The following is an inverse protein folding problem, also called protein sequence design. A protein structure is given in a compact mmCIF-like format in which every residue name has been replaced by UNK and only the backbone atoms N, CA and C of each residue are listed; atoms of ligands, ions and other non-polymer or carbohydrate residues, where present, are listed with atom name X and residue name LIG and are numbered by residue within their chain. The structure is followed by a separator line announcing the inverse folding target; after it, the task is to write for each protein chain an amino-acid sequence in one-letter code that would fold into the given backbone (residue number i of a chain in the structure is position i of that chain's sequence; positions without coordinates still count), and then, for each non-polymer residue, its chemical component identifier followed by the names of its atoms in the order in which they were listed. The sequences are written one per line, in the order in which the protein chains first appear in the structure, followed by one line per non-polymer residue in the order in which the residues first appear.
data_IF_686557111246
#
_entry.id   IF_686557111246
#
_cell.length_a   1.000
_cell.length_b   1.000
_cell.length_c   1.000
_cell.angle_alpha   90.00
_cell.angle_beta   90.00
_cell.angle_gamma   90.00
#
_symmetry.space_group_name_H-M   'P 1'
#
loop_
_entity.id
_entity.type
_entity.pdbx_description
1 polymer ?
#
# COMPACT_ATOMS: atom_id res chain seq x y z
N UNK A 1 21.65 16.75 47.54
CA UNK A 1 20.24 16.26 46.91
C UNK A 1 20.28 14.48 46.16
N UNK A 2 19.09 14.01 47.06
CA UNK A 2 19.16 12.73 46.75
C UNK A 2 17.93 12.81 45.86
N UNK A 3 18.01 11.80 44.94
CA UNK A 3 16.47 11.63 43.73
C UNK A 3 15.97 10.48 43.83
N UNK A 4 15.19 10.48 45.17
CA UNK A 4 13.96 9.50 45.08
C UNK A 4 13.29 8.79 44.00
N UNK A 5 13.59 7.48 44.05
CA UNK A 5 12.75 6.67 42.91
C UNK A 5 11.63 7.13 42.64
N UNK A 6 10.79 7.34 41.26
CA UNK A 6 9.06 7.22 41.79
C UNK A 6 8.31 6.35 42.29
N UNK A 7 7.92 6.74 43.10
CA UNK A 7 6.83 5.56 44.00
C UNK A 7 5.71 5.20 43.16
N UNK A 8 5.38 4.85 41.85
CA UNK A 8 3.84 5.02 41.22
C UNK A 8 4.36 2.95 40.91
N UNK A 9 5.26 2.11 41.36
CA UNK A 9 5.17 0.58 40.66
C UNK A 9 4.15 -0.02 41.71
N UNK A 10 2.67 0.55 40.83
CA UNK A 10 1.53 -0.14 41.02
C UNK A 10 2.21 -1.85 41.05
N UNK A 11 1.72 -2.83 41.97
CA UNK A 11 2.10 -4.07 41.93
C UNK A 11 1.01 -4.55 40.48
N UNK A 12 1.60 -5.15 39.46
CA UNK A 12 0.47 -5.60 38.69
C UNK A 12 0.30 -6.81 38.83
N UNK A 13 -1.12 -7.32 39.28
CA UNK A 13 -1.75 -8.53 39.85
C UNK A 13 -1.45 -9.20 38.25
N UNK A 14 -0.99 -10.20 38.98
CA UNK A 14 -0.33 -11.74 38.37
C UNK A 14 -1.54 -12.51 38.17
N UNK A 15 -2.02 -13.17 37.15
CA UNK A 15 -2.74 -14.62 37.08
C UNK A 15 -2.41 -15.28 36.45
N UNK A 16 -2.95 -17.36 36.96
CA UNK A 16 -2.71 -17.66 36.31
C UNK A 16 -3.88 -18.91 35.58
N UNK A 17 -3.65 -19.66 34.23
CA UNK A 17 -4.71 -20.44 34.20
C UNK A 17 -4.71 -21.87 34.41
N UNK A 18 -5.87 -22.00 34.95
CA UNK A 18 -5.94 -23.52 35.21
C UNK A 18 -6.78 -24.34 34.27
N UNK A 19 -6.30 -25.45 33.72
CA UNK A 19 -7.26 -26.59 32.97
C UNK A 19 -7.78 -27.23 33.78
N UNK A 20 -9.14 -27.14 33.79
CA UNK A 20 -10.31 -27.99 34.22
C UNK A 20 -10.84 -29.37 34.29
N UNK A 21 -10.23 -29.82 32.23
CA UNK A 21 -10.43 -30.81 31.66
C UNK A 21 -11.31 -30.72 29.96
N UNK A 22 -11.70 -31.74 29.42
CA UNK A 22 -12.95 -31.83 28.58
C UNK A 22 -14.57 -30.88 28.92
N UNK A 23 -14.67 -29.75 28.10
CA UNK A 23 -16.38 -29.92 28.60
C UNK A 23 -17.01 -30.60 27.98
N UNK A 24 -18.01 -30.82 28.55
CA UNK A 24 -19.15 -31.76 28.69
C UNK A 24 -19.76 -32.28 26.90
N UNK A 25 -19.17 -33.52 26.92
CA UNK A 25 -19.97 -33.86 25.27
C UNK A 25 -18.64 -33.89 24.63
N UNK A 26 -17.18 -33.25 24.59
CA UNK A 26 -16.09 -33.46 23.86
C UNK A 26 -14.61 -34.66 24.49
N UNK A 27 -14.84 -35.47 23.59
CA UNK A 27 -13.79 -36.45 23.47
C UNK A 27 -12.23 -35.80 23.96
N UNK A 28 -11.64 -36.56 25.29
CA UNK A 28 -10.56 -36.17 25.73
C UNK A 28 -9.15 -36.69 24.74
N UNK A 29 -9.63 -37.53 23.82
CA UNK A 29 -8.28 -37.82 23.23
C UNK A 29 -8.07 -37.00 21.81
N UNK A 30 -9.16 -36.22 21.28
CA UNK A 30 -9.47 -35.46 20.58
C UNK A 30 -9.20 -34.15 20.88
N UNK A 31 -9.27 -33.79 22.41
CA UNK A 31 -8.82 -32.58 22.63
C UNK A 31 -7.42 -32.54 22.97
N UNK A 32 -7.02 -33.62 23.48
CA UNK A 32 -5.76 -33.58 23.38
C UNK A 32 -4.65 -33.51 21.95
N UNK A 33 -4.98 -33.41 21.49
CA UNK A 33 -4.26 -33.32 19.82
C UNK A 33 -4.55 -31.69 19.28
N UNK A 34 -5.48 -31.39 19.80
CA UNK A 34 -5.99 -29.99 19.51
C UNK A 34 -4.83 -28.89 20.38
N UNK A 35 -4.98 -29.44 21.65
CA UNK A 35 -4.16 -28.56 22.84
C UNK A 35 -2.68 -29.04 22.79
N UNK A 36 -1.74 -30.02 22.22
CA UNK A 36 -0.61 -30.38 21.69
C UNK A 36 -0.32 -29.62 20.90
N UNK A 37 -0.83 -29.76 19.02
CA UNK A 37 -0.99 -28.33 18.37
C UNK A 37 -0.64 -27.00 18.86
N UNK A 38 -1.48 -26.72 19.70
CA UNK A 38 -1.89 -25.31 20.05
C UNK A 38 -0.22 -25.23 21.41
N UNK A 39 0.14 -26.00 22.17
CA UNK A 39 1.21 -25.98 22.82
C UNK A 39 2.45 -26.19 22.44
N UNK A 40 2.67 -26.82 21.06
CA UNK A 40 3.89 -27.59 20.40
C UNK A 40 4.33 -28.56 21.40
N UNK A 41 3.38 -29.44 22.13
CA UNK A 41 3.52 -30.56 23.07
C UNK A 41 3.06 -32.12 22.06
N UNK A 42 3.85 -32.98 22.82
CA UNK A 42 3.20 -34.41 22.68
C UNK A 42 1.47 -34.45 22.86
N UNK A 43 0.58 -35.50 22.28
CA UNK A 43 -0.19 -35.33 22.87
C UNK A 43 -0.97 -36.78 23.86
N UNK A 44 -0.05 -37.17 24.21
CA UNK A 44 0.56 -37.91 25.36
C UNK A 44 0.58 -37.31 26.23
N UNK A 45 1.50 -36.04 26.83
CA UNK A 45 1.43 -35.03 27.48
C UNK A 45 0.31 -34.63 27.63
N UNK A 46 -0.55 -34.01 26.35
CA UNK A 46 -1.77 -32.98 26.87
C UNK A 46 -3.01 -33.91 27.78
N UNK A 47 -3.11 -35.42 26.95
CA UNK A 47 -3.74 -36.56 27.41
C UNK A 47 -3.36 -36.72 29.10
N UNK A 48 -2.15 -36.31 29.67
CA UNK A 48 -1.76 -36.60 30.59
C UNK A 48 -2.00 -35.33 32.00
N UNK A 49 -2.17 -34.27 30.85
CA UNK A 49 -2.99 -32.91 32.03
C UNK A 49 -3.87 -32.99 31.81
N UNK A 50 -4.88 -33.66 31.08
CA UNK A 50 -5.95 -33.62 31.22
C UNK A 50 -6.81 -34.14 31.86
N UNK A 51 -6.06 -35.19 32.37
CA UNK A 51 -6.31 -36.38 33.72
C UNK A 51 -6.16 -35.45 34.95
N UNK A 52 -5.08 -34.52 34.64
CA UNK A 52 -5.10 -34.13 35.82
C UNK A 52 -6.24 -33.46 36.24
N UNK A 53 -6.80 -33.13 37.54
CA UNK A 53 -7.73 -32.14 37.74
C UNK A 53 -7.13 -31.22 38.50
N UNK A 54 -7.32 -29.65 37.44
CA UNK A 54 -6.94 -28.55 37.69
C UNK A 54 -5.43 -28.08 37.25
N UNK A 55 -4.84 -28.52 36.37
CA UNK A 55 -3.50 -28.44 36.06
C UNK A 55 -3.31 -26.89 35.22
N UNK A 56 -1.98 -26.01 36.22
CA UNK A 56 -1.74 -25.03 35.83
C UNK A 56 -1.29 -24.93 34.34
N UNK A 57 -2.03 -24.07 33.50
CA UNK A 57 -1.25 -24.57 32.12
C UNK A 57 0.14 -22.93 32.06
N UNK A 58 -0.17 -21.92 32.82
CA UNK A 58 0.39 -21.15 32.38
C UNK A 58 0.16 -19.70 33.64
N UNK A 59 1.63 -19.70 34.11
CA UNK A 59 1.47 -18.46 35.49
C UNK A 59 1.80 -16.96 35.01
N UNK A 60 1.73 -16.61 35.82
CA UNK A 60 2.82 -14.90 36.02
C UNK A 60 2.05 -14.37 34.78
N UNK A 61 1.12 -14.45 34.19
CA UNK A 61 0.66 -13.40 33.19
C UNK A 61 -0.44 -12.44 33.83
N UNK A 62 -0.57 -11.63 32.70
CA UNK A 62 -1.14 -10.01 32.92
C UNK A 62 -3.00 -10.81 33.05
N UNK A 63 -3.54 -10.09 33.10
CA UNK A 63 -4.94 -10.36 33.34
C UNK A 63 -5.49 -10.28 31.49
N UNK A 64 -4.85 -9.66 30.69
CA UNK A 64 -5.55 -10.46 29.08
C UNK A 64 -5.06 -11.26 29.17
N UNK A 65 -3.89 -11.60 28.58
CA UNK A 65 -2.90 -12.54 28.34
C UNK A 65 -3.59 -13.81 28.96
N UNK A 66 -3.81 -13.55 30.25
CA UNK A 66 -4.99 -15.00 31.06
C UNK A 66 -5.86 -14.85 29.97
N UNK A 67 -6.90 -14.13 29.94
CA UNK A 67 -8.27 -14.27 29.39
C UNK A 67 -8.01 -14.67 27.71
N UNK A 68 -7.08 -14.92 26.93
CA UNK A 68 -6.94 -14.89 25.39
C UNK A 68 -6.59 -16.18 25.51
N UNK A 69 -5.38 -17.13 26.45
CA UNK A 69 -5.28 -18.42 27.46
C UNK A 69 -6.92 -18.99 27.18
N UNK A 70 -7.96 -18.32 28.01
CA UNK A 70 -9.22 -18.86 28.12
C UNK A 70 -10.19 -19.30 26.97
N UNK A 71 -10.13 -17.90 26.28
CA UNK A 71 -10.70 -17.96 25.17
C UNK A 71 -10.56 -18.82 24.31
N UNK A 72 -8.53 -19.25 24.01
CA UNK A 72 -8.30 -20.10 23.38
C UNK A 72 -8.41 -21.66 23.39
N UNK A 73 -8.33 -21.81 24.85
CA UNK A 73 -8.79 -22.94 26.12
C UNK A 73 -10.09 -23.94 25.39
N UNK A 74 -11.09 -22.70 25.64
CA UNK A 74 -12.20 -22.63 25.33
C UNK A 74 -12.88 -23.01 23.83
N UNK A 75 -12.43 -22.39 22.92
CA UNK A 75 -12.55 -22.85 22.03
C UNK A 75 -12.02 -24.41 21.31
N UNK A 76 -10.95 -24.63 21.61
CA UNK A 76 -10.03 -25.84 21.66
C UNK A 76 -11.64 -26.83 22.30
N UNK A 77 -12.48 -26.80 23.31
CA UNK A 77 -13.45 -27.21 23.95
C UNK A 77 -12.87 -28.12 24.83
N UNK A 78 -11.85 -27.52 25.69
CA UNK A 78 -11.36 -27.45 27.03
C UNK A 78 -12.64 -26.86 28.10
N UNK A 79 -12.62 -27.13 29.39
CA UNK A 79 -12.62 -26.15 30.69
C UNK A 79 -11.66 -25.62 31.41
N UNK A 80 -11.84 -24.24 31.35
CA UNK A 80 -10.77 -23.76 32.33
C UNK A 80 -11.01 -22.84 32.92
N UNK A 81 -10.22 -22.32 33.83
CA UNK A 81 -10.58 -20.82 34.81
C UNK A 81 -9.18 -20.11 34.92
N UNK A 82 -9.27 -18.75 35.27
CA UNK A 82 -8.20 -17.90 35.82
C UNK A 82 -8.58 -17.60 36.88
N UNK A 83 -7.52 -17.03 37.87
CA UNK A 83 -7.79 -16.67 39.46
C UNK A 83 -6.49 -16.00 39.35
N UNK A 84 -6.53 -14.45 40.10
CA UNK A 84 -4.91 -13.67 40.29
C UNK A 84 -4.32 -14.86 41.35
N UNK A 85 -3.23 -14.36 40.60
CA UNK A 85 -1.82 -15.22 41.68
C UNK A 85 -1.95 -13.92 43.20
N UNK A 86 -2.27 -14.72 43.97
CA UNK A 86 -2.25 -13.75 45.71
C UNK A 86 -0.84 -13.66 45.62
N UNK A 87 -0.47 -12.29 45.76
CA UNK A 87 0.75 -11.81 45.88
C UNK A 87 1.66 -12.39 46.80
N UNK A 88 2.32 -13.28 45.89
CA UNK A 88 3.56 -14.22 47.24
C UNK A 88 3.85 -13.36 48.52
N UNK A 89 3.05 -13.80 49.55
CA UNK A 89 3.58 -12.75 50.97
C UNK A 89 5.34 -13.34 50.76
N UNK A 90 6.01 -12.48 50.66
CA UNK A 90 7.14 -12.47 50.53
C UNK A 90 7.75 -13.55 52.20
N UNK A 91 8.12 -14.33 51.64
CA UNK A 91 8.85 -15.52 52.99
C UNK A 91 9.49 -14.74 53.61
N UNK A 92 9.27 -14.79 54.64
CA UNK A 92 10.32 -14.20 55.53
C UNK A 92 11.79 -14.37 55.49
N UNK A 93 12.65 -13.71 55.47
CA UNK A 93 13.85 -13.59 55.23
C UNK A 93 14.70 -14.98 55.70
N UNK A 94 14.89 -15.82 54.95
CA UNK A 94 15.65 -17.12 55.66
C UNK A 94 17.35 -16.39 55.74
N UNK A 95 18.05 -16.71 56.93
CA UNK A 95 19.46 -15.73 56.83
C UNK A 95 20.41 -16.02 55.91
N UNK A 96 21.24 -15.40 55.68
CA UNK A 96 21.70 -15.13 54.21
C UNK A 96 23.31 -15.73 54.53
N UNK A 97 24.23 -16.48 53.94
CA UNK A 97 25.18 -17.11 53.42
C UNK A 97 25.58 -16.28 52.58
N UNK A 98 27.28 -15.77 52.92
CA UNK A 98 27.92 -14.60 52.18
C UNK A 98 28.53 -15.35 51.18
N UNK A 99 28.10 -13.49 49.80
CA UNK A 99 29.15 -13.94 48.93
C UNK A 99 29.37 -14.55 47.53
N UNK A 100 29.54 -14.16 46.25
CA UNK A 100 30.63 -14.10 45.40
C UNK A 100 29.75 -13.52 44.88
N UNK A 101 31.23 -13.06 43.74
CA UNK A 101 31.41 -11.70 42.83
C UNK A 101 31.52 -12.35 41.41
N UNK A 102 31.57 -11.12 40.78
CA UNK A 102 31.97 -11.03 39.37
C UNK A 102 31.04 -11.50 38.65
N UNK A 103 31.00 -11.00 36.64
CA UNK A 103 31.67 -10.37 35.87
C UNK A 103 30.66 -9.66 35.41
N UNK A 104 31.06 -8.49 34.62
CA UNK A 104 30.27 -7.16 33.85
C UNK A 104 30.97 -7.63 32.52
N UNK A 105 30.21 -7.56 31.58
CA UNK A 105 30.54 -6.94 30.07
C UNK A 105 29.51 -7.22 29.45
N UNK A 106 29.72 -6.06 28.36
CA UNK A 106 28.75 -5.69 27.24
C UNK A 106 27.32 -6.02 26.54
N UNK A 107 27.12 -4.31 26.27
CA UNK A 107 26.11 -4.23 25.20
C UNK A 107 25.34 -4.66 24.36
N UNK A 108 24.35 -3.12 24.60
CA UNK A 108 23.01 -3.34 22.99
C UNK A 108 22.53 -1.81 23.02
N UNK A 109 23.00 -1.86 21.79
CA UNK A 109 22.98 -0.13 21.47
C UNK A 109 21.39 -0.03 20.69
N UNK A 110 20.42 0.58 20.97
CA UNK A 110 19.12 0.40 19.85
C UNK A 110 18.11 1.06 20.72
N UNK A 111 18.76 2.85 20.23
CA UNK A 111 17.44 3.84 20.67
C UNK A 111 17.81 5.04 20.42
N UNK A 112 18.19 5.37 19.25
CA UNK A 112 18.96 6.87 18.92
C UNK A 112 18.03 7.32 18.21
N UNK A 113 17.33 6.58 17.43
CA UNK A 113 16.44 6.92 15.75
C UNK A 113 15.31 7.61 16.12
N UNK A 114 15.02 6.93 17.38
CA UNK A 114 13.30 7.78 17.84
C UNK A 114 13.08 9.13 18.01
N UNK A 115 14.13 9.38 18.56
CA UNK A 115 13.85 11.17 19.03
C UNK A 115 14.52 11.71 18.25
N UNK A 116 15.31 11.39 16.74
CA UNK A 116 15.93 12.58 15.90
C UNK A 116 14.97 12.23 14.58
N UNK A 117 13.93 11.21 14.48
CA UNK A 117 12.84 11.67 13.94
C UNK A 117 11.65 12.14 14.30
N UNK A 118 11.23 11.87 15.52
CA UNK A 118 10.37 12.86 16.16
C UNK A 118 10.87 14.37 16.17
N UNK A 119 12.09 14.82 16.78
CA UNK A 119 12.35 15.86 16.63
C UNK A 119 12.22 16.65 15.78
N UNK A 120 12.86 15.83 14.12
CA UNK A 120 12.66 16.72 12.32
C UNK A 120 11.24 16.89 12.10
N UNK A 121 10.36 15.49 12.38
CA UNK A 121 8.79 16.16 12.02
C UNK A 121 8.11 16.62 12.68
N UNK A 122 8.44 17.49 13.75
CA UNK A 122 8.16 18.16 14.64
C UNK A 122 8.76 19.65 13.65
N UNK A 123 9.52 19.53 13.51
CA UNK A 123 10.34 21.16 13.05
C UNK A 123 9.51 20.93 11.72
N UNK A 124 9.39 20.11 10.61
CA UNK A 124 8.23 20.11 9.56
C UNK A 124 7.03 20.80 9.57
N UNK A 125 6.51 20.51 11.00
CA UNK A 125 5.03 20.29 11.34
C UNK A 125 4.69 22.40 11.42
N UNK A 126 6.26 22.56 12.29
CA UNK A 126 6.29 24.20 12.57
C UNK A 126 6.18 25.26 11.51
N UNK A 127 7.21 24.49 10.38
CA UNK A 127 7.47 25.42 9.56
C UNK A 127 6.76 25.17 8.44
N UNK A 128 5.41 24.82 8.29
CA UNK A 128 4.06 24.65 7.50
C UNK A 128 2.73 25.15 7.46
N UNK A 129 2.87 26.55 8.56
CA UNK A 129 2.18 27.07 8.87
C UNK A 129 1.71 28.19 7.72
N UNK A 130 0.27 28.43 7.18
CA UNK A 130 -0.03 29.01 5.92
C UNK A 130 -0.63 30.13 6.10
N UNK A 131 -0.42 31.13 5.79
CA UNK A 131 -0.81 32.44 6.16
C UNK A 131 -2.71 32.37 5.80
N UNK A 132 -3.52 32.39 6.46
CA UNK A 132 -5.05 32.89 6.75
C UNK A 132 -5.67 32.08 5.52
N UNK A 133 -6.48 31.30 6.06
CA UNK A 133 -7.08 30.32 5.20
C UNK A 133 -8.88 31.06 5.90
N UNK A 134 -9.96 31.54 4.65
CA UNK A 134 -10.82 32.16 5.36
C UNK A 134 -11.03 30.48 6.51
N UNK A 135 -11.90 30.87 7.75
CA UNK A 135 -12.82 30.08 8.66
C UNK A 135 -14.51 29.81 7.75
N UNK A 136 -14.59 28.79 7.78
CA UNK A 136 -16.24 28.65 7.44
C UNK A 136 -16.81 28.64 8.27
N UNK A 137 -17.92 29.42 8.51
CA UNK A 137 -18.91 29.73 9.42
C UNK A 137 -19.52 28.36 10.27
N UNK A 138 -19.46 28.69 11.68
CA UNK A 138 -20.07 27.06 12.31
C UNK A 138 -21.47 26.97 11.97
N UNK A 139 -21.99 27.80 11.31
CA UNK A 139 -23.40 27.97 10.36
C UNK A 139 -23.53 27.37 9.12
N UNK A 140 -22.64 27.18 8.49
CA UNK A 140 -21.96 26.64 7.37
C UNK A 140 -21.86 24.73 7.55
N UNK A 141 -21.04 24.64 8.73
CA UNK A 141 -20.63 23.33 9.18
C UNK A 141 -22.60 22.77 9.86
N UNK A 142 -22.99 23.74 10.39
CA UNK A 142 -24.34 23.13 11.17
C UNK A 142 -25.45 23.28 9.91
N UNK A 143 -25.79 23.83 8.43
CA UNK A 143 -26.45 23.42 7.37
C UNK A 143 -25.74 22.64 6.47
N UNK A 144 -24.57 22.06 6.70
CA UNK A 144 -24.52 20.48 6.17
C UNK A 144 -24.47 19.70 6.80
N UNK A 145 -24.75 19.53 7.95
CA UNK A 145 -24.94 18.37 9.00
C UNK A 145 -26.68 18.33 9.06
N UNK A 146 -27.30 19.37 8.43
CA UNK A 146 -28.44 19.05 8.83
C UNK A 146 -29.24 18.69 7.54
N UNK A 147 -28.28 18.82 6.10
CA UNK A 147 -28.64 18.30 5.06
C UNK A 147 -28.02 16.74 4.68
N UNK A 148 -27.14 15.92 5.46
CA UNK A 148 -27.14 14.69 5.93
C UNK A 148 -27.72 13.87 6.46
N UNK A 149 -28.74 13.60 6.61
CA UNK A 149 -29.63 13.24 7.77
C UNK A 149 -29.15 11.71 8.17
N UNK A 150 -28.06 12.12 9.18
CA UNK A 150 -27.59 11.09 10.36
C UNK A 150 -28.73 10.59 11.04
N UNK A 151 -29.37 9.91 11.37
CA UNK A 151 -30.02 9.55 12.49
C UNK A 151 -29.47 9.28 13.75
N UNK A 152 -29.84 10.66 14.66
CA UNK A 152 -29.27 10.45 16.33
C UNK A 152 -29.63 9.37 16.70
N UNK A 153 -28.18 8.75 17.24
CA UNK A 153 -27.83 7.63 17.87
C UNK A 153 -29.26 7.74 19.67
N UNK A 154 -29.82 6.95 20.04
CA UNK A 154 -30.81 6.71 20.28
C UNK A 154 -30.11 7.21 21.76
N UNK A 155 -31.27 7.75 22.78
CA UNK A 155 -31.10 8.53 23.95
C UNK A 155 -30.38 7.44 25.17
N UNK A 156 -29.18 7.20 25.90
CA UNK A 156 -28.52 6.61 26.75
C UNK A 156 -28.85 6.42 27.70
N UNK A 157 -30.94 6.83 28.00
CA UNK A 157 -30.56 7.23 29.18
C UNK A 157 -32.11 5.67 29.93
N UNK A 158 -31.48 4.73 29.19
CA UNK A 158 -32.25 3.36 29.78
C UNK A 158 -31.55 2.05 29.32
N UNK A 159 -30.37 2.14 29.91
CA UNK A 159 -29.84 0.81 30.90
C UNK A 159 -30.16 0.71 32.34
N UNK A 160 -30.70 -0.21 32.65
CA UNK A 160 -31.11 -0.84 33.73
C UNK A 160 -29.46 -0.80 34.86
N UNK A 161 -29.68 -0.12 35.89
CA UNK A 161 -28.43 -0.55 36.73
C UNK A 161 -27.67 -1.72 36.74
N UNK A 162 -26.79 -2.21 36.00
CA UNK A 162 -26.39 -3.47 35.85
C UNK A 162 -24.78 -3.36 36.60
N UNK A 163 -24.83 -4.15 38.39
CA UNK A 163 -23.89 -3.74 38.54
C UNK A 163 -22.62 -3.86 38.34
N UNK A 164 -21.27 -2.91 38.72
CA UNK A 164 -20.25 -2.82 38.35
C UNK A 164 -19.75 -3.53 37.88
N UNK A 165 -19.67 -5.50 37.64
CA UNK A 165 -19.07 -6.19 36.83
C UNK A 165 -19.46 -6.09 35.53
N UNK A 166 -20.58 -5.20 34.93
CA UNK A 166 -20.97 -5.18 33.67
C UNK A 166 -19.99 -4.23 32.81
N UNK A 167 -19.36 -3.02 33.61
CA UNK A 167 -18.11 -2.53 32.59
C UNK A 167 -17.11 -2.90 32.31
N UNK A 168 -16.48 -4.10 33.10
CA UNK A 168 -15.94 -4.43 32.58
C UNK A 168 -15.65 -5.49 31.19
N UNK A 169 -16.91 -6.23 30.79
CA UNK A 169 -17.37 -6.81 29.78
C UNK A 169 -17.89 -5.84 28.67
N UNK A 170 -18.17 -4.70 28.91
CA UNK A 170 -18.28 -3.81 27.87
C UNK A 170 -17.13 -3.13 27.73
N UNK A 171 -16.31 -2.78 27.94
CA UNK A 171 -14.97 -2.46 27.95
C UNK A 171 -14.28 -3.59 26.85
N UNK A 172 -14.07 -4.39 27.02
CA UNK A 172 -13.54 -5.48 26.21
C UNK A 172 -13.97 -5.33 24.99
N UNK A 173 -15.09 -5.28 24.36
CA UNK A 173 -15.77 -5.09 23.43
C UNK A 173 -15.48 -4.19 22.34
N UNK A 174 -14.85 -2.88 22.99
CA UNK A 174 -14.29 -1.70 22.27
C UNK A 174 -12.99 -2.01 21.53
N UNK A 175 -12.34 -3.00 22.64
CA UNK A 175 -10.92 -2.89 22.66
C UNK A 175 -10.97 -4.04 20.78
N UNK A 176 -11.61 -4.31 20.86
CA UNK A 176 -11.07 -5.66 19.80
C UNK A 176 -12.33 -4.95 18.63
N UNK A 177 -13.45 -4.45 18.90
CA UNK A 177 -14.10 -3.78 17.51
C UNK A 177 -12.74 -2.71 16.99
N UNK A 178 -11.83 -2.14 17.95
CA UNK A 178 -11.21 -1.27 17.45
C UNK A 178 -9.58 -1.76 16.52
N UNK A 179 -9.00 -2.59 16.91
CA UNK A 179 -8.60 -3.56 16.50
C UNK A 179 -8.77 -3.82 14.95
N UNK A 180 -10.19 -4.57 14.92
CA UNK A 180 -10.55 -4.91 14.39
C UNK A 180 -10.51 -4.15 13.28
N UNK A 181 -11.05 -2.79 12.86
CA UNK A 181 -11.04 -1.36 12.49
C UNK A 181 -9.99 -1.33 11.73
N UNK A 182 -8.79 -1.55 12.78
CA UNK A 182 -7.29 -0.76 12.67
C UNK A 182 -6.89 -2.22 11.55
N UNK A 183 -7.34 -3.29 11.72
CA UNK A 183 -6.50 -4.34 10.64
C UNK A 183 -7.16 -4.32 9.32
N UNK A 184 -8.58 -4.02 9.51
CA UNK A 184 -9.05 -3.78 8.28
C UNK A 184 -8.68 -2.91 7.75
N UNK A 185 -8.47 -1.78 7.75
CA UNK A 185 -8.06 -0.42 7.46
C UNK A 185 -6.30 -0.41 6.88
N UNK A 186 -5.76 -1.60 7.76
CA UNK A 186 -4.42 -1.46 7.61
C UNK A 186 -4.11 -2.53 6.14
N UNK A 187 -5.10 -3.61 5.56
CA UNK A 187 -5.54 -4.28 4.72
C UNK A 187 -5.79 -3.56 3.27
N UNK A 188 -6.42 -2.74 3.49
CA UNK A 188 -7.34 -1.64 2.48
C UNK A 188 -5.94 -0.72 2.19
N UNK A 189 -5.31 0.04 3.05
CA UNK A 189 -3.71 0.16 2.29
C UNK A 189 -3.25 -0.10 1.65
N UNK A 190 -2.84 -1.86 2.44
CA UNK A 190 -2.11 -2.80 0.83
C UNK A 190 -2.07 -3.03 -0.31
N UNK A 191 -4.00 -2.95 -0.16
CA UNK A 191 -4.29 -3.39 -1.77
C UNK A 191 -4.14 -1.92 -2.33
N UNK A 192 -4.64 -0.86 -1.86
CA UNK A 192 -4.06 -0.01 -2.35
C UNK A 192 -2.79 0.70 -2.84
N UNK A 193 -1.73 0.67 -2.12
CA UNK A 193 -0.45 0.60 -2.55
C UNK A 193 -0.38 -0.83 -3.89
N UNK A 194 -0.66 -1.98 -3.66
CA UNK A 194 -0.44 -2.51 -4.77
C UNK A 194 -1.14 -2.13 -6.34
N UNK A 195 -2.38 -1.48 -6.09
CA UNK A 195 -3.17 -0.94 -7.15
C UNK A 195 -2.14 0.19 -7.70
N UNK A 196 -1.85 1.13 -6.42
CA UNK A 196 -1.39 2.17 -7.42
C UNK A 196 0.12 1.67 -8.18
N UNK A 197 0.93 0.62 -7.73
CA UNK A 197 2.01 0.54 -8.38
C UNK A 197 1.62 -0.69 -9.80
N UNK A 198 0.51 -0.87 -9.86
CA UNK A 198 -0.41 -1.69 -10.56
C UNK A 198 -0.31 -0.85 -11.84
N UNK A 199 -1.11 0.62 -11.61
CA UNK A 199 -1.26 1.41 -12.43
C UNK A 199 -0.80 2.41 -12.84
N UNK A 200 0.91 2.48 -11.83
CA UNK A 200 2.00 3.25 -12.83
C UNK A 200 3.00 2.48 -13.59
N UNK A 201 3.14 0.84 -13.21
CA UNK A 201 3.16 0.28 -14.46
C UNK A 201 2.79 0.59 -15.95
N UNK A 202 1.39 0.65 -15.71
CA UNK A 202 0.68 0.83 -17.06
C UNK A 202 0.50 2.63 -17.43
N UNK A 203 1.03 3.41 -16.97
CA UNK A 203 0.78 4.63 -17.43
C UNK A 203 1.41 4.81 -18.80
N UNK A 204 2.23 3.97 -19.76
CA UNK A 204 2.97 4.44 -20.58
C UNK A 204 1.64 3.92 -21.87
N UNK A 205 1.17 3.14 -21.18
CA UNK A 205 0.30 2.23 -22.27
C UNK A 205 -1.31 2.58 -21.82
N UNK A 206 -1.38 3.01 -20.69
CA UNK A 206 -3.13 4.08 -20.56
C UNK A 206 -2.99 5.20 -21.60
N UNK A 207 -4.64 5.76 -22.01
CA UNK A 207 -4.47 6.87 -22.35
C UNK A 207 -4.73 7.87 -21.09
N UNK A 208 -4.89 8.87 -21.25
CA UNK A 208 -4.38 10.21 -20.54
C UNK A 208 -5.68 9.62 -19.10
N UNK A 209 -6.95 9.81 -19.67
CA UNK A 209 -8.34 10.00 -18.92
C UNK A 209 -8.56 8.24 -18.26
N UNK A 210 -8.51 7.31 -18.74
CA UNK A 210 -8.40 6.44 -17.97
C UNK A 210 -7.17 6.08 -16.88
N UNK A 211 -5.78 6.71 -17.04
CA UNK A 211 -4.85 6.45 -16.01
C UNK A 211 -5.13 7.41 -14.70
N UNK A 212 -6.36 9.04 -15.22
CA UNK A 212 -6.74 9.75 -14.50
C UNK A 212 -7.69 8.90 -13.75
N UNK A 213 -8.83 8.34 -14.39
CA UNK A 213 -9.99 7.25 -13.48
C UNK A 213 -9.35 6.51 -12.31
N UNK A 214 -8.22 5.16 -13.14
CA UNK A 214 -7.90 4.92 -12.31
C UNK A 214 -7.15 5.46 -10.75
N UNK A 215 -6.03 6.51 -11.39
CA UNK A 215 -5.47 7.35 -10.13
C UNK A 215 -6.61 7.90 -9.44
N UNK A 216 -7.51 8.29 -9.62
CA UNK A 216 -8.89 8.90 -8.85
C UNK A 216 -9.64 7.36 -7.84
N UNK A 217 -9.79 6.68 -8.39
CA UNK A 217 -9.97 4.89 -8.16
C UNK A 217 -9.42 4.97 -6.66
N UNK A 218 -8.22 4.67 -6.69
CA UNK A 218 -6.94 4.40 -5.79
C UNK A 218 -6.62 5.18 -5.10
N UNK A 219 -6.82 6.44 -5.29
CA UNK A 219 -7.21 7.71 -4.36
C UNK A 219 -7.96 7.55 -2.82
N UNK A 220 -9.16 7.95 -3.86
CA UNK A 220 -10.58 7.19 -2.88
C UNK A 220 -10.22 6.19 -2.04
N UNK A 221 -10.10 4.51 -2.70
CA UNK A 221 -10.12 3.84 -1.55
C UNK A 221 -8.56 4.07 -0.73
N UNK A 222 -7.53 4.90 -0.87
CA UNK A 222 -6.42 5.32 0.02
C UNK A 222 -6.92 6.21 1.34
N UNK A 223 -8.13 6.99 0.56
CA UNK A 223 -8.53 8.27 2.08
C UNK A 223 -9.70 7.23 2.67
N UNK A 224 -10.63 6.37 2.16
CA UNK A 224 -11.25 5.09 2.97
C UNK A 224 -10.42 4.24 3.46
N UNK A 225 -9.01 3.90 3.26
CA UNK A 225 -8.38 3.27 4.07
C UNK A 225 -7.96 3.60 5.44
N UNK A 226 -7.19 5.28 5.04
CA UNK A 226 -7.10 6.13 6.21
C UNK A 226 -8.03 6.32 7.12
N UNK A 227 -8.86 6.72 6.88
CA UNK A 227 -9.82 6.75 7.74
C UNK A 227 -10.31 5.95 8.68
N UNK A 228 -10.40 4.58 8.38
CA UNK A 228 -10.43 3.56 9.07
C UNK A 228 -9.79 3.24 9.97
N UNK A 229 -8.30 2.98 9.56
CA UNK A 229 -6.69 3.22 10.54
C UNK A 229 -6.89 4.04 11.27
N UNK A 230 -7.31 5.54 10.91
CA UNK A 230 -7.38 6.44 11.81
C UNK A 230 -8.21 6.65 12.95
N UNK A 231 -9.50 5.96 12.64
CA UNK A 231 -10.75 5.48 13.59
C UNK A 231 -10.30 4.69 15.00
N UNK A 232 -9.29 3.57 14.57
CA UNK A 232 -9.13 2.71 15.16
C UNK A 232 -7.57 2.83 16.29
N UNK A 233 -6.98 4.12 15.47
CA UNK A 233 -5.75 4.83 16.04
C UNK A 233 -6.31 5.72 17.74
N UNK A 234 -7.43 5.88 17.39
CA UNK A 234 -7.96 7.37 18.44
C UNK A 234 -7.40 8.68 17.99
N UNK A 235 -7.24 8.21 16.40
CA UNK A 235 -6.61 9.92 16.26
C UNK A 235 -7.45 11.16 16.65
N UNK A 236 -7.02 12.32 16.58
CA UNK A 236 -7.62 13.57 17.36
C UNK A 236 -8.76 14.07 15.48
N UNK A 237 -9.40 14.56 15.49
CA UNK A 237 -9.80 14.57 14.63
C UNK A 237 -9.35 15.84 13.55
N UNK A 238 -8.57 16.41 14.24
CA UNK A 238 -7.38 18.05 13.80
C UNK A 238 -6.58 16.80 12.67
N UNK A 239 -5.89 15.73 13.52
CA UNK A 239 -4.96 14.65 12.90
C UNK A 239 -5.50 13.97 11.88
N UNK A 240 -6.87 13.56 11.82
CA UNK A 240 -7.53 13.07 10.81
C UNK A 240 -7.30 13.72 9.39
N UNK A 241 -7.73 15.21 9.76
CA UNK A 241 -7.88 16.04 8.55
C UNK A 241 -6.50 15.92 8.52
N UNK A 242 -5.48 16.41 8.78
CA UNK A 242 -4.34 16.58 8.69
C UNK A 242 -3.83 15.67 7.75
N UNK A 243 -3.59 14.78 8.35
CA UNK A 243 -3.89 13.45 7.47
C UNK A 243 -4.32 13.22 6.21
N UNK A 244 -5.58 13.20 6.29
CA UNK A 244 -6.54 13.24 4.71
C UNK A 244 -5.70 14.65 3.70
N UNK A 245 -5.48 15.68 4.11
CA UNK A 245 -4.51 16.26 3.59
C UNK A 245 -3.75 16.22 3.04
N UNK A 246 -2.26 15.84 3.44
CA UNK A 246 -1.25 15.22 3.17
C UNK A 246 -1.25 14.20 2.61
N UNK A 247 -2.81 13.54 2.51
CA UNK A 247 -2.52 12.71 1.27
C UNK A 247 -2.41 13.06 -0.56
N UNK A 248 -2.80 14.43 -0.46
CA UNK A 248 -2.71 15.51 -1.81
C UNK A 248 -1.11 15.26 -2.64
N UNK A 249 -0.14 15.15 -1.05
CA UNK A 249 1.04 15.56 -1.67
C UNK A 249 1.57 14.33 -1.84
N UNK A 250 2.23 13.60 -2.83
CA UNK A 250 2.40 12.48 -3.21
C UNK A 250 3.77 11.42 -2.07
N UNK A 251 4.41 12.60 -2.04
CA UNK A 251 5.64 12.42 -0.97
C UNK A 251 5.37 12.15 0.45
N UNK A 252 4.89 12.69 0.71
CA UNK A 252 3.74 13.18 1.98
C UNK A 252 2.59 12.28 2.68
N UNK A 253 2.07 11.60 1.17
CA UNK A 253 1.15 10.47 1.68
C UNK A 253 1.96 9.42 1.51
N UNK A 254 2.83 9.21 1.04
CA UNK A 254 3.85 8.02 1.48
C UNK A 254 4.38 7.99 2.96
N UNK A 255 4.43 9.03 3.27
CA UNK A 255 6.09 8.91 4.75
C UNK A 255 3.94 9.15 5.36
N UNK A 256 2.94 9.61 5.88
CA UNK A 256 1.92 9.39 6.29
C UNK A 256 1.61 7.94 6.25
N UNK A 257 1.26 6.80 5.44
CA UNK A 257 0.65 6.14 5.21
C UNK A 257 1.94 5.05 5.72
N UNK A 258 3.31 5.52 5.54
CA UNK A 258 4.49 4.52 6.72
C UNK A 258 4.37 4.68 7.86
N UNK A 259 3.64 5.96 8.48
CA UNK A 259 4.10 6.12 10.01
C UNK A 259 2.52 5.88 10.80
N UNK A 260 0.96 5.63 9.41
CA UNK A 260 -0.01 4.90 10.47
C UNK A 260 0.27 3.65 10.11
N UNK A 261 1.17 2.81 9.21
CA UNK A 261 0.82 1.78 9.46
C UNK A 261 2.26 1.03 10.01
N UNK A 262 2.86 2.22 10.56
CA UNK A 262 3.91 1.38 12.22
C UNK A 262 3.04 1.81 13.06
N UNK A 263 2.51 2.44 13.35
CA UNK A 263 1.60 2.57 14.50
C UNK A 263 0.63 1.50 14.77
N UNK A 264 0.22 1.22 13.83
CA UNK A 264 -1.54 0.12 13.85
C UNK A 264 -0.44 -0.99 14.19
N UNK A 265 1.05 -1.60 13.25
CA UNK A 265 2.20 -2.83 13.87
C UNK A 265 2.55 -2.63 15.17
N UNK A 266 2.61 -1.48 15.36
CA UNK A 266 3.01 -1.44 17.21
C UNK A 266 2.09 -1.61 18.29
N UNK A 267 0.65 -1.24 17.76
CA UNK A 267 -0.67 -1.43 18.80
C UNK A 267 -0.87 -3.05 18.92
N UNK A 268 -0.53 -3.62 17.35
CA UNK A 268 -0.90 -4.97 17.25
C UNK A 268 -0.22 -6.38 18.43
N UNK A 269 1.44 -5.39 17.97
CA UNK A 269 2.16 -5.50 18.79
C UNK A 269 2.09 -5.71 20.44
N UNK A 270 1.80 -4.76 20.74
CA UNK A 270 1.51 -4.33 22.38
C UNK A 270 -0.05 -5.22 22.99
N UNK A 271 -0.86 -5.70 21.48
CA UNK A 271 -2.02 -6.31 21.62
C UNK A 271 -2.01 -7.94 21.98
N UNK A 272 -0.38 -8.64 21.81
CA UNK A 272 0.08 -9.90 22.08
C UNK A 272 -0.67 -10.40 20.36
N UNK A 273 -0.47 -10.09 19.47
CA UNK A 273 -0.68 -10.28 17.85
C UNK A 273 0.58 -10.21 17.50
N UNK A 274 1.03 -11.30 16.35
CA UNK A 274 1.87 -11.20 15.79
C UNK A 274 2.16 -10.41 14.29
N UNK A 275 1.74 -9.23 14.06
CA UNK A 275 2.26 -8.41 13.28
C UNK A 275 3.56 -8.50 12.79
N UNK A 276 2.99 -9.17 11.34
CA UNK A 276 4.42 -8.70 10.34
C UNK A 276 4.20 -7.10 9.90
N UNK A 277 5.42 -7.19 8.59
CA UNK A 277 5.49 -5.80 7.60
C UNK A 277 4.31 -5.49 6.89
N UNK A 278 3.33 -6.99 6.36
CA UNK A 278 1.90 -6.62 5.95
C UNK A 278 0.73 -6.47 6.70
N UNK A 279 1.11 -6.16 8.13
CA UNK A 279 -0.26 -6.14 8.94
C UNK A 279 -0.19 -7.65 9.37
N UNK A 280 -1.24 -8.03 10.14
CA UNK A 280 -2.00 -9.26 10.80
C UNK A 280 -1.85 -10.06 9.40
N UNK A 281 -1.99 -11.65 9.98
CA UNK A 281 -2.02 -12.89 9.12
C UNK A 281 -3.51 -13.05 8.73
N UNK A 282 -3.76 -14.00 7.84
CA UNK A 282 -5.09 -13.65 7.46
C UNK A 282 -6.01 -14.42 8.44
N UNK A 283 -5.78 -15.35 9.28
CA UNK A 283 -6.52 -15.80 10.47
C UNK A 283 -6.55 -15.33 11.64
N UNK A 284 -5.89 -14.48 12.03
CA UNK A 284 -5.91 -12.81 13.09
C UNK A 284 -6.64 -12.21 12.44
N UNK A 285 -7.18 -12.06 11.75
CA UNK A 285 -7.67 -10.54 10.78
C UNK A 285 -8.95 -11.79 10.83
N UNK A 286 -9.39 -12.87 10.20
CA UNK A 286 -10.45 -13.27 10.65
C UNK A 286 -11.17 -13.66 11.80
N UNK A 287 -10.44 -13.71 12.90
CA UNK A 287 -10.79 -13.91 13.99
C UNK A 287 -11.42 -12.85 14.79
N UNK A 288 -10.51 -11.59 14.59
CA UNK A 288 -10.81 -9.71 15.05
C UNK A 288 -11.94 -9.36 13.73
N UNK A 289 -12.25 -10.32 12.95
CA UNK A 289 -13.38 -9.05 11.66
C UNK A 289 -14.88 -10.04 12.21
N UNK A 290 -14.93 -11.32 12.97
CA UNK A 290 -15.92 -11.59 13.30
C UNK A 290 -16.73 -11.04 14.72
N UNK A 291 -16.00 -10.14 15.21
CA UNK A 291 -16.10 -9.01 15.90
C UNK A 291 -17.24 -7.58 15.90
N UNK A 292 -16.45 -7.41 14.39
CA UNK A 292 -17.16 -6.02 13.93
C UNK A 292 -18.37 -5.80 13.21
N UNK A 293 -19.41 -5.55 13.90
CA UNK A 293 -20.70 -4.94 13.03
C UNK A 293 -20.65 -4.67 11.69
N UNK A 294 -20.79 -5.03 10.56
CA UNK A 294 -21.01 -4.89 9.27
C UNK A 294 -19.91 -5.69 8.21
N UNK A 295 -19.69 -6.61 8.84
CA UNK A 295 -19.05 -8.32 8.35
C UNK A 295 -17.94 -7.97 7.06
N UNK A 296 -16.72 -8.95 7.23
CA UNK A 296 -15.81 -8.42 6.00
C UNK A 296 -16.28 -8.63 4.74
N UNK A 297 -17.76 -8.79 4.10
CA UNK A 297 -18.44 -8.66 3.22
C UNK A 297 -18.58 -6.96 2.89
N UNK A 298 -18.44 -6.31 3.16
CA UNK A 298 -18.74 -4.85 2.84
C UNK A 298 -17.35 -4.44 2.31
N UNK A 299 -16.18 -5.00 2.59
CA UNK A 299 -14.34 -4.62 2.58
C UNK A 299 -14.41 -4.97 1.11
N UNK A 300 -14.31 -6.23 1.10
CA UNK A 300 -13.99 -7.19 0.12
C UNK A 300 -14.60 -6.47 -0.97
N UNK A 301 -15.96 -6.00 -0.99
CA UNK A 301 -16.80 -5.62 -2.00
C UNK A 301 -15.97 -3.90 -2.55
N UNK A 302 -15.36 -3.02 -1.68
CA UNK A 302 -14.43 -1.61 -1.90
C UNK A 302 -13.31 -2.03 -2.84
N UNK A 303 -12.58 -3.20 -2.51
CA UNK A 303 -11.16 -3.39 -3.03
C UNK A 303 -11.60 -4.25 -3.75
N UNK A 304 -12.61 -4.97 -4.30
CA UNK A 304 -12.45 -5.53 -5.37
C UNK A 304 -13.29 -4.60 -6.36
N UNK A 305 -14.27 -3.90 -6.20
CA UNK A 305 -14.64 -3.01 -6.93
C UNK A 305 -13.72 -1.94 -7.75
N UNK A 306 -12.79 -1.63 -6.56
CA UNK A 306 -11.38 -0.46 -7.10
C UNK A 306 -10.87 -1.66 -8.41
N UNK A 307 -10.58 -2.87 -7.80
CA UNK A 307 -9.71 -3.77 -8.56
C UNK A 307 -10.45 -3.97 -10.18
N UNK A 308 -11.81 -3.98 -10.48
CA UNK A 308 -12.18 -4.19 -11.13
C UNK A 308 -12.92 -3.34 -12.44
N UNK A 309 -12.26 -1.74 -11.56
CA UNK A 309 -12.56 -0.47 -12.36
C UNK A 309 -11.04 -0.53 -13.06
N UNK A 310 -9.87 -0.95 -12.42
CA UNK A 310 -8.16 -0.85 -12.73
C UNK A 310 -8.27 -1.85 -13.84
N UNK A 311 -8.81 -2.83 -13.81
CA UNK A 311 -8.58 -4.35 -14.09
C UNK A 311 -9.83 -3.47 -15.70
N UNK A 312 -10.90 -3.08 -15.79
CA UNK A 312 -11.30 -2.54 -16.97
C UNK A 312 -10.67 -1.81 -17.37
N UNK A 313 -10.65 -0.64 -16.98
CA UNK A 313 -9.51 0.78 -17.61
C UNK A 313 -8.35 -0.18 -17.99
N UNK A 314 -7.59 -1.70 -17.68
CA UNK A 314 -6.50 -1.64 -18.49
C UNK A 314 -7.16 -3.33 -19.67
N UNK A 315 -8.71 -3.43 -19.64
CA UNK A 315 -8.78 -4.45 -20.85
C UNK A 315 -9.50 -3.54 -22.05
N UNK A 316 -9.51 -1.94 -21.17
CA UNK A 316 -9.54 -1.08 -22.73
C UNK A 316 -8.03 -0.37 -23.48
N UNK A 317 -7.41 -0.50 -22.85
CA UNK A 317 -6.43 -0.58 -23.19
C UNK A 317 -6.18 -1.25 -24.63
N UNK A 318 -5.85 0.22 -25.64
CA UNK A 318 -5.46 -0.28 -27.08
C UNK A 318 -4.37 -1.25 -26.94
N UNK A 319 -4.64 -2.45 -27.09
CA UNK A 319 -3.82 -3.94 -27.14
C UNK A 319 -2.31 -3.14 -28.29
N UNK A 320 -1.20 -3.27 -26.98
CA UNK A 320 -0.04 -2.61 -27.42
C UNK A 320 0.21 -3.51 -29.04
N UNK A 321 0.47 -3.12 -30.00
CA UNK A 321 0.16 -3.59 -31.36
C UNK A 321 0.70 -5.40 -31.38
N UNK A 322 -0.79 -5.83 -31.66
CA UNK A 322 -0.41 -6.70 -33.00
C UNK A 322 0.18 -6.15 -33.78
N UNK A 323 1.41 -6.48 -34.56
CA UNK A 323 1.98 -5.72 -35.79
C UNK A 323 0.72 -5.82 -36.70
N UNK A 324 0.62 -4.20 -37.14
CA UNK A 324 -0.62 -4.13 -38.17
C UNK A 324 -0.32 -4.91 -39.09
N UNK A 325 -0.60 -6.13 -39.49
CA UNK A 325 -0.37 -6.82 -40.41
C UNK A 325 -0.12 -5.92 -41.80
N UNK A 326 1.23 -6.05 -42.30
CA UNK A 326 1.52 -4.93 -43.28
C UNK A 326 0.60 -5.05 -44.53
N UNK A 327 -0.33 -3.77 -44.24
CA UNK A 327 -1.36 -4.10 -45.92
C UNK A 327 -0.08 -4.48 -46.78
N UNK A 328 -0.90 -4.77 -48.16
CA UNK A 328 -0.69 -5.38 -49.32
C UNK A 328 0.12 -3.95 -49.79
N UNK A 329 1.64 -3.98 -50.56
CA UNK A 329 2.11 -2.71 -50.10
C UNK A 329 1.15 -2.10 -51.71
N UNK A 330 0.87 -0.84 -51.17
CA UNK A 330 -0.09 -0.49 -51.34
C UNK A 330 0.69 0.38 -53.09
N UNK A 331 0.00 0.00 -53.99
CA UNK A 331 0.71 0.17 -55.29
C UNK A 331 0.60 1.71 -55.73
N UNK A 332 0.12 2.54 -54.38
CA UNK A 332 0.11 4.12 -54.66
C UNK A 332 1.36 4.67 -55.32
N UNK A 333 1.26 5.90 -55.77
CA UNK A 333 2.39 6.64 -56.59
C UNK A 333 2.51 7.45 -55.12
N UNK A 334 2.31 7.37 -53.97
CA UNK A 334 2.81 7.77 -52.58
C UNK A 334 3.89 8.14 -51.80
N UNK A 335 5.31 7.32 -52.66
CA UNK A 335 6.31 7.02 -52.16
C UNK A 335 7.03 7.52 -53.67
N UNK A 336 7.42 9.15 -53.60
CA UNK A 336 8.06 9.16 -54.91
C UNK A 336 9.85 8.41 -54.45
N UNK A 337 10.14 8.14 -56.30
CA UNK A 337 11.23 7.59 -56.34
C UNK A 337 12.75 8.25 -55.60
N UNK A 338 12.04 9.05 -55.87
CA UNK A 338 13.54 10.57 -55.34
C UNK A 338 13.78 10.15 -53.93
N UNK A 339 13.16 9.95 -53.01
CA UNK A 339 13.35 9.66 -51.28
C UNK A 339 14.30 8.33 -51.61
N UNK A 340 13.62 7.75 -51.75
CA UNK A 340 14.25 6.30 -51.84
C UNK A 340 15.72 5.93 -51.80
N UNK A 341 16.52 5.49 -50.74
CA UNK A 341 17.66 6.06 -50.09
C UNK A 341 18.27 5.88 -48.68
N UNK A 342 19.29 5.81 -48.66
CA UNK A 342 20.23 6.29 -47.44
C UNK A 342 20.78 7.64 -47.52
N UNK A 343 20.32 8.19 -46.29
CA UNK A 343 20.65 9.45 -45.65
C UNK A 343 20.87 9.65 -44.78
N UNK A 344 21.72 10.54 -44.62
CA UNK A 344 22.31 11.44 -43.23
C UNK A 344 21.66 12.42 -42.56
N UNK A 345 21.21 12.69 -41.57
CA UNK A 345 19.83 13.59 -41.22
C UNK A 345 20.85 14.62 -40.29
N UNK A 346 20.78 15.92 -39.93
CA UNK A 346 21.15 16.59 -39.10
C UNK A 346 20.00 17.79 -38.73
N UNK A 347 19.78 17.41 -37.52
CA UNK A 347 18.68 17.81 -36.53
C UNK A 347 19.21 18.48 -35.34
N UNK A 348 19.49 19.84 -35.30
CA UNK A 348 20.34 19.97 -33.84
C UNK A 348 22.08 20.12 -34.14
N UNK A 349 22.22 19.31 -32.82
CA UNK A 349 22.94 18.62 -32.65
C UNK A 349 23.08 16.83 -32.96
N UNK A 350 22.45 16.58 -33.32
CA UNK A 350 21.71 15.09 -33.24
C UNK A 350 22.03 14.68 -34.73
N UNK A 351 22.49 13.90 -35.11
CA UNK A 351 22.81 13.14 -36.66
C UNK A 351 22.30 11.71 -36.96
N UNK A 352 21.83 11.24 -37.54
CA UNK A 352 21.43 10.36 -37.92
C UNK A 352 21.12 9.73 -39.40
N UNK A 353 21.33 8.41 -39.29
CA UNK A 353 21.06 7.56 -40.95
C UNK A 353 20.09 7.15 -41.11
N UNK A 354 19.14 7.39 -41.73
CA UNK A 354 17.68 7.26 -42.55
C UNK A 354 17.66 6.25 -43.43
N UNK A 355 17.30 5.18 -43.54
CA UNK A 355 17.25 4.25 -44.80
C UNK A 355 15.64 4.22 -44.98
N UNK A 356 14.95 4.92 -45.98
CA UNK A 356 13.69 5.05 -46.81
C UNK A 356 13.84 4.34 -47.84
N UNK A 357 12.61 3.29 -47.50
CA UNK A 357 12.29 2.33 -48.18
C UNK A 357 10.86 2.77 -49.43
N UNK A 358 10.96 1.72 -50.40
CA UNK A 358 9.86 1.70 -51.66
C UNK A 358 8.56 1.87 -51.13
N UNK A 359 8.38 1.43 -49.96
CA UNK A 359 7.33 0.80 -49.57
C UNK A 359 6.81 1.35 -48.30
N UNK A 360 7.66 2.49 -48.13
CA UNK A 360 7.20 3.65 -47.35
C UNK A 360 7.65 3.31 -45.82
N UNK A 361 8.09 2.59 -45.28
CA UNK A 361 8.98 2.24 -44.05
C UNK A 361 10.05 3.42 -43.97
N UNK A 362 10.72 3.42 -42.73
CA UNK A 362 11.91 3.71 -42.33
C UNK A 362 12.24 3.55 -41.32
N UNK A 363 13.92 3.31 -41.29
CA UNK A 363 14.61 3.28 -39.74
C UNK A 363 15.54 4.47 -39.96
N UNK A 364 15.39 4.94 -38.66
CA UNK A 364 16.60 5.97 -38.33
C UNK A 364 17.69 5.38 -37.38
N UNK A 365 18.86 5.41 -37.10
CA UNK A 365 20.21 4.85 -36.46
C UNK A 365 20.94 6.11 -36.34
N UNK A 366 20.88 6.33 -34.99
CA UNK A 366 22.25 7.31 -34.77
C UNK A 366 23.60 6.98 -35.01
N UNK A 367 24.29 7.94 -35.57
CA UNK A 367 25.42 7.47 -36.07
C UNK A 367 26.32 8.18 -35.02
N UNK A 368 26.24 9.12 -34.24
CA UNK A 368 27.43 9.32 -33.48
C UNK A 368 26.60 9.36 -31.43
N UNK A 369 27.14 8.37 -31.32
CA UNK A 369 26.26 8.83 -29.45
C UNK A 369 26.25 9.73 -28.84
N UNK A 370 26.88 10.92 -28.97
CA UNK A 370 26.99 11.78 -28.40
C UNK A 370 26.22 12.25 -26.95
N UNK A 371 24.96 11.70 -27.57
CA UNK A 371 24.00 12.13 -26.00
C UNK A 371 23.74 10.71 -25.84
N UNK A 372 23.68 9.90 -25.08
CA UNK A 372 23.67 9.04 -24.13
C UNK A 372 22.04 8.31 -24.49
N UNK A 373 21.09 9.22 -24.75
CA UNK A 373 19.90 8.68 -24.67
C UNK A 373 18.99 8.38 -26.43
N UNK A 374 20.13 8.40 -27.68
CA UNK A 374 19.52 8.55 -28.27
C UNK A 374 18.95 7.11 -29.01
N UNK A 375 17.73 6.56 -29.47
CA UNK A 375 17.42 5.24 -29.82
C UNK A 375 16.94 5.36 -31.03
N UNK A 376 16.94 3.53 -31.42
CA UNK A 376 16.96 3.69 -33.18
C UNK A 376 14.98 4.09 -33.08
N UNK A 377 14.86 4.74 -34.40
CA UNK A 377 13.48 5.25 -34.70
C UNK A 377 13.10 4.02 -35.85
N UNK A 378 11.83 4.02 -36.00
CA UNK A 378 11.54 2.65 -36.93
C UNK A 378 9.93 3.38 -37.36
N UNK A 379 9.92 3.26 -38.30
CA UNK A 379 8.21 4.21 -38.62
C UNK A 379 7.72 3.40 -40.41
N UNK A 380 6.91 4.72 -40.65
CA UNK A 380 6.56 5.03 -41.59
C UNK A 380 6.07 6.22 -42.57
N UNK A 381 6.62 6.49 -43.56
CA UNK A 381 6.85 7.90 -44.34
C UNK A 381 5.77 7.93 -45.59
N UNK A 382 5.73 9.19 -45.73
CA UNK A 382 4.48 9.46 -47.27
C UNK A 382 4.55 10.47 -47.70
N UNK A 383 4.62 10.46 -48.89
CA UNK A 383 4.50 11.83 -49.47
C UNK A 383 3.26 12.65 -49.94
N UNK A 384 2.84 13.71 -48.98
CA UNK A 384 1.16 13.96 -49.61
C UNK A 384 0.91 15.57 -49.45
N UNK A 385 0.89 15.77 -51.02
CA UNK A 385 0.17 17.35 -50.85
C UNK A 385 1.79 17.74 -51.20
N UNK A 386 3.01 17.89 -51.14
CA UNK A 386 4.32 18.62 -51.19
C UNK A 386 4.74 18.35 -49.77
N UNK A 387 3.85 17.75 -48.83
CA UNK A 387 4.43 17.82 -47.30
C UNK A 387 5.06 16.02 -47.32
N UNK A 388 6.14 16.05 -46.45
CA UNK A 388 7.03 14.82 -45.86
C UNK A 388 5.78 14.31 -44.49
N UNK A 389 5.45 13.16 -44.43
CA UNK A 389 4.67 12.83 -43.30
C UNK A 389 5.11 11.37 -42.80
N UNK A 390 5.61 11.49 -41.08
CA UNK A 390 5.85 10.42 -40.61
C UNK A 390 5.50 9.69 -39.95
N UNK A 391 5.53 8.40 -39.63
CA UNK A 391 4.43 7.73 -38.24
C UNK A 391 5.26 6.55 -38.13
N UNK A 392 5.75 7.45 -36.16
CA UNK A 392 6.80 6.56 -35.84
C UNK A 392 6.22 5.22 -35.04
N UNK A 393 6.78 3.91 -34.93
CA UNK A 393 5.98 3.01 -34.42
C UNK A 393 6.35 3.05 -33.29
N UNK A 394 5.27 2.40 -32.18
CA UNK A 394 5.04 2.25 -30.76
C UNK A 394 4.39 3.23 -29.91
N UNK A 395 3.91 4.82 -31.17
CA UNK A 395 2.87 5.01 -30.46
C UNK A 395 1.56 4.72 -30.61
N UNK A 396 0.63 4.31 -29.89
CA UNK A 396 -0.76 3.66 -29.80
C UNK A 396 -1.69 4.56 -31.07
N UNK A 397 -1.13 5.53 -31.10
CA UNK A 397 -1.95 6.19 -32.42
C UNK A 397 -0.71 6.69 -33.59
N UNK A 398 -1.28 6.20 -34.72
CA UNK A 398 -0.65 6.68 -36.22
C UNK A 398 -0.83 8.24 -36.38
N UNK A 399 -0.42 8.86 -35.36
CA UNK A 399 -0.31 9.88 -35.48
C UNK A 399 0.47 10.71 -36.68
N UNK A 400 0.65 11.24 -37.40
CA UNK A 400 1.73 11.83 -38.05
C UNK A 400 2.56 13.05 -36.97
N UNK A 401 3.64 12.77 -36.63
CA UNK A 401 4.72 13.37 -35.97
C UNK A 401 5.34 14.39 -36.84
N UNK A 402 4.89 14.58 -37.97
CA UNK A 402 4.92 15.72 -38.29
C UNK A 402 4.38 15.80 -39.94
N UNK A 403 3.80 17.17 -40.16
CA UNK A 403 3.76 17.55 -41.57
C UNK A 403 4.38 18.65 -41.92
N UNK A 404 5.46 18.18 -42.37
CA UNK A 404 6.47 19.16 -42.95
C UNK A 404 6.87 19.52 -44.43
N UNK A 405 7.09 20.47 -44.51
CA UNK A 405 7.48 21.09 -45.80
C UNK A 405 8.69 20.93 -45.91
N UNK A 406 9.19 20.30 -47.47
CA UNK A 406 10.26 19.99 -47.53
C UNK A 406 10.68 20.93 -49.28
N UNK A 407 12.34 21.33 -48.51
CA UNK A 407 12.35 21.60 -50.35
C UNK A 407 13.35 20.80 -50.84
N UNK A 408 13.71 20.30 -52.34
CA UNK A 408 14.54 19.29 -52.51
C UNK A 408 15.42 20.45 -53.39
N UNK A 409 16.75 19.90 -53.57
CA UNK A 409 18.05 20.72 -54.62
C UNK A 409 17.87 19.77 -55.54
N UNK A 410 17.00 18.78 -55.67
CA UNK A 410 16.93 18.10 -57.28
C UNK A 410 18.04 16.61 -57.47
N UNK A 411 18.65 16.58 -56.34
CA UNK A 411 19.91 15.40 -57.10
C UNK A 411 20.38 14.69 -55.28
N UNK A 412 20.69 15.16 -54.30
CA UNK A 412 21.96 15.14 -53.23
C UNK A 412 20.89 15.20 -52.09
N UNK A 413 20.53 16.22 -51.69
CA UNK A 413 19.58 16.83 -50.57
C UNK A 413 18.24 17.31 -50.24
N UNK A 414 17.84 17.18 -49.05
CA UNK A 414 16.91 17.84 -49.11
C UNK A 414 16.64 18.46 -47.36
N UNK A 415 15.68 19.38 -47.69
CA UNK A 415 15.52 20.13 -46.10
C UNK A 415 13.80 19.92 -45.93
N UNK A 416 13.94 19.18 -44.51
CA UNK A 416 12.76 19.44 -43.81
C UNK A 416 12.34 20.74 -42.68
N UNK A 417 11.43 21.58 -42.59
CA UNK A 417 11.02 22.08 -41.99
C UNK A 417 9.99 21.87 -40.59
N UNK A 418 10.39 20.98 -39.43
CA UNK A 418 9.47 20.57 -38.23
C UNK A 418 8.47 21.62 -37.79
N UNK A 419 7.81 20.91 -37.06
CA UNK A 419 6.90 21.34 -36.56
C UNK A 419 7.45 22.70 -35.49
N UNK A 420 8.76 22.32 -35.14
CA UNK A 420 8.80 23.52 -33.94
C UNK A 420 9.97 24.53 -34.85
N UNK A 421 10.04 24.56 -36.13
CA UNK A 421 10.74 25.48 -37.14
C UNK A 421 11.85 25.34 -37.30
N UNK A 422 12.79 23.68 -36.56
CA UNK A 422 14.07 23.79 -36.44
C UNK A 422 13.72 23.12 -38.23
N UNK A 423 14.53 23.12 -38.40
CA UNK A 423 15.17 22.52 -40.10
C UNK A 423 16.21 21.37 -39.89
N UNK A 424 15.61 20.27 -40.43
CA UNK A 424 16.49 18.76 -40.62
C UNK A 424 16.88 18.58 -42.20
N UNK A 425 18.46 18.68 -42.10
CA UNK A 425 19.04 18.45 -43.30
C UNK A 425 19.31 17.44 -43.67
N UNK A 426 19.10 16.52 -45.21
CA UNK A 426 19.02 14.93 -45.31
C UNK A 426 20.07 15.23 -46.46
N UNK A 427 21.65 14.81 -46.46
CA UNK A 427 21.75 14.49 -47.01
C UNK A 427 22.37 13.00 -47.70
N UNK A 428 22.24 13.08 -48.63
CA UNK A 428 21.95 11.63 -49.49
C UNK A 428 23.34 10.50 -49.33
N UNK A 429 23.69 9.42 -49.04
CA UNK A 429 24.80 8.70 -48.91
C UNK A 429 24.86 7.60 -49.58
N UNK A 430 23.70 6.51 -50.32
CA UNK A 430 23.52 6.20 -50.97
C UNK A 430 22.21 5.47 -51.42
N UNK A 431 22.21 5.76 -53.10
CA UNK A 431 20.64 4.74 -53.57
C UNK A 431 20.50 3.61 -53.17
N UNK A 432 19.23 3.26 -52.93
CA UNK A 432 18.65 1.95 -52.57
C UNK A 432 17.83 1.18 -54.19
N UNK A 433 17.33 0.24 -54.57
CA UNK A 433 16.51 -0.26 -55.53
C UNK A 433 15.25 0.60 -55.46
N UNK A 434 14.72 0.76 -56.65
CA UNK A 434 13.53 1.87 -57.12
C UNK A 434 13.69 3.23 -56.92
N UNK A 435 15.14 3.67 -56.08
CA UNK A 435 15.35 5.19 -56.31
C UNK A 435 15.52 5.80 -58.21
N UNK A 436 14.81 6.67 -58.03
CA UNK A 436 15.11 7.11 -59.80
C UNK A 436 16.34 8.53 -59.88
N UNK A 437 17.26 8.35 -58.70
CA UNK A 437 18.87 9.52 -58.88
C UNK A 437 19.48 8.15 -59.09
N UNK A 438 20.25 8.31 -60.06
CA UNK A 438 21.31 7.65 -59.95
C UNK A 438 22.80 8.07 -59.73
#
# INVERSE_FOLDING_TARGET
MSDAPPADTALQTTYHVRLRGPRAGVDAAALSVRLAAMFKSTPEQMLNLLKGQGTIVKRGVDKRTAQRYMVALVKAGAACSFEAEAPAVPAAPAPAPASAKVVLDKASTGGVLDKAVAARLKGLLDEAAPAAAPRLSEEALQRLLKTYHIAPAAPADAVPDAGEDADAEVEYDRTDLQLARMALGQKLVIDAVLLNALVAGFHKTLPPSLLLLCAAAVSLLCIVALLRMAAGLYLSPLAKTLAALAMAVPLLNVIVLLVVNWMANRSFREEGYTAGWFGLPADERETLAGVAPGGVFAERKLSMATLVVVLACLGFAPKAGAPVPLGPPSTDPLHPCKFIGMWTSTHGQSVYEFKLEKDGSYMATPISPVVPTMTILYGRWEERGGQLRWYAAGNAFETASGIDDYTFDGKTSFTIVEDDGVSSHFNRTSALPGSCLD
#
